data_IF_573611471821
#
_entry.id   IF_573611471821
#
_cell.length_a   1.000
_cell.length_b   1.000
_cell.length_c   1.000
_cell.angle_alpha   90.00
_cell.angle_beta   90.00
_cell.angle_gamma   90.00
#
_symmetry.space_group_name_H-M   'P 1'
#
loop_
_entity.id
_entity.type
_entity.pdbx_description
1 polymer ?
#
# COMPACT_ATOMS: atom_id res chain seq x y z
N UNK A 1 17.05 -30.64 55.86
CA UNK A 1 16.48 -30.23 55.16
C UNK A 1 16.86 -31.24 53.51
N UNK A 2 16.32 -31.85 53.57
CA UNK A 2 16.89 -33.02 52.09
C UNK A 2 16.95 -32.39 50.84
N UNK A 3 17.95 -32.44 50.53
CA UNK A 3 18.00 -32.11 48.84
C UNK A 3 17.39 -32.55 48.15
N UNK A 4 16.68 -33.85 48.15
CA UNK A 4 15.74 -34.01 47.34
C UNK A 4 14.33 -33.31 47.21
N UNK A 5 13.97 -32.49 48.39
CA UNK A 5 12.79 -31.73 48.60
C UNK A 5 13.41 -30.82 47.61
N UNK A 6 14.49 -30.20 47.61
CA UNK A 6 14.83 -28.61 46.99
C UNK A 6 14.83 -28.83 45.20
N UNK A 7 15.18 -30.10 45.41
CA UNK A 7 15.34 -30.07 43.72
C UNK A 7 14.26 -30.47 43.09
N UNK A 8 12.90 -31.16 43.93
CA UNK A 8 11.67 -31.21 43.28
C UNK A 8 10.78 -30.14 43.64
N UNK A 9 10.99 -29.07 44.16
CA UNK A 9 10.48 -27.83 44.38
C UNK A 9 11.30 -26.86 43.03
N UNK A 10 12.26 -26.93 42.75
CA UNK A 10 12.97 -26.20 41.37
C UNK A 10 12.38 -27.03 40.41
N UNK A 11 12.23 -28.52 40.36
CA UNK A 11 11.45 -29.12 38.89
C UNK A 11 9.73 -28.28 38.79
N UNK A 12 9.36 -28.34 39.86
CA UNK A 12 8.03 -27.97 39.84
C UNK A 12 7.47 -26.37 39.28
N UNK A 13 8.62 -25.82 39.70
CA UNK A 13 8.89 -23.96 39.50
C UNK A 13 9.41 -23.62 38.52
N UNK A 14 9.86 -24.71 37.57
CA UNK A 14 10.35 -24.86 36.44
C UNK A 14 9.80 -24.90 35.22
N UNK A 15 8.58 -26.24 35.83
CA UNK A 15 7.70 -26.62 34.70
C UNK A 15 6.27 -25.75 35.15
N UNK A 16 6.09 -24.65 35.95
CA UNK A 16 5.10 -23.98 36.20
C UNK A 16 5.20 -22.94 35.59
N UNK A 17 6.52 -22.32 35.88
CA UNK A 17 7.19 -20.73 35.00
C UNK A 17 7.24 -21.03 33.12
N UNK A 18 7.86 -22.55 32.90
CA UNK A 18 8.15 -22.46 31.63
C UNK A 18 7.02 -23.57 30.73
N UNK A 19 5.76 -23.44 31.50
CA UNK A 19 4.68 -24.49 30.77
C UNK A 19 3.52 -22.51 30.79
N UNK A 20 3.36 -21.73 31.06
CA UNK A 20 2.65 -21.02 30.15
C UNK A 20 2.91 -20.03 29.14
N UNK A 21 3.11 -20.93 28.19
CA UNK A 21 3.29 -20.02 27.09
C UNK A 21 1.71 -20.55 26.26
N UNK A 22 0.71 -20.37 26.12
CA UNK A 22 -0.75 -20.70 25.44
C UNK A 22 -0.04 -20.69 24.15
N UNK A 23 -0.54 -21.91 23.58
CA UNK A 23 -0.12 -22.31 21.81
C UNK A 23 -0.35 -21.01 21.23
N UNK A 24 0.96 -20.08 20.57
CA UNK A 24 0.81 -19.80 19.06
C UNK A 24 0.38 -20.20 18.17
N UNK A 25 -1.14 -20.78 18.15
CA UNK A 25 -1.83 -20.89 17.01
C UNK A 25 -1.28 -19.77 16.07
N UNK A 26 -0.50 -19.52 15.26
CA UNK A 26 -0.24 -18.36 14.81
C UNK A 26 -1.20 -18.69 12.84
N UNK A 27 -2.17 -18.52 13.77
CA UNK A 27 -3.34 -18.55 12.29
C UNK A 27 -4.37 -17.12 13.07
N UNK A 28 -4.84 -16.73 13.79
CA UNK A 28 -5.76 -16.21 14.26
C UNK A 28 -5.31 -14.36 14.60
N UNK A 29 -4.56 -13.72 13.93
CA UNK A 29 -4.33 -12.31 14.02
C UNK A 29 -4.49 -11.40 13.00
N UNK A 30 -5.60 -12.14 12.32
CA UNK A 30 -6.75 -11.47 11.52
C UNK A 30 -7.73 -10.49 12.22
N UNK A 31 -7.44 -9.55 12.82
CA UNK A 31 -8.19 -8.79 14.11
C UNK A 31 -9.60 -8.88 13.40
N UNK A 32 -10.71 -9.26 14.55
CA UNK A 32 -12.39 -9.29 13.83
C UNK A 32 -12.56 -7.85 13.16
N UNK A 33 -11.83 -6.84 12.88
CA UNK A 33 -11.94 -5.42 12.10
C UNK A 33 -11.81 -6.07 10.45
N UNK A 34 -11.27 -6.87 10.32
CA UNK A 34 -11.60 -7.53 9.14
C UNK A 34 -12.01 -8.30 8.42
N UNK A 35 -12.78 -9.26 9.51
CA UNK A 35 -14.31 -9.97 9.16
C UNK A 35 -15.65 -9.20 9.20
N UNK A 36 -15.53 -7.67 9.65
CA UNK A 36 -16.31 -6.98 9.69
C UNK A 36 -16.11 -6.02 8.40
N UNK A 37 -14.81 -5.71 8.40
CA UNK A 37 -14.83 -4.88 6.81
C UNK A 37 -15.33 -5.33 5.73
N UNK A 38 -14.82 -6.75 5.67
CA UNK A 38 -15.19 -7.90 4.71
C UNK A 38 -16.46 -8.01 4.53
N UNK A 39 -17.03 -8.16 5.53
CA UNK A 39 -19.06 -8.28 5.61
C UNK A 39 -19.77 -6.77 5.26
N UNK A 40 -18.90 -5.67 5.61
CA UNK A 40 -19.61 -4.41 4.54
C UNK A 40 -19.26 -4.59 3.41
N UNK A 41 -18.13 -4.86 2.95
CA UNK A 41 -17.63 -4.95 1.55
C UNK A 41 -18.46 -5.84 1.01
N UNK A 42 -18.75 -6.93 1.17
CA UNK A 42 -19.94 -7.59 0.66
C UNK A 42 -21.24 -7.29 0.53
N UNK A 43 -21.43 -6.70 1.57
CA UNK A 43 -22.85 -6.09 1.47
C UNK A 43 -23.07 -4.95 0.24
N UNK A 44 -21.64 -3.87 0.27
CA UNK A 44 -22.14 -3.22 -0.77
C UNK A 44 -22.28 -3.52 -1.47
N UNK A 45 -21.59 -4.97 -2.20
CA UNK A 45 -21.64 -5.36 -3.74
C UNK A 45 -22.62 -5.82 -3.87
N UNK A 46 -23.57 -6.06 -2.80
CA UNK A 46 -24.97 -6.03 -3.19
C UNK A 46 -25.48 -5.13 -3.94
N UNK A 47 -26.61 -5.39 -4.61
CA UNK A 47 -27.67 -4.70 -5.50
C UNK A 47 -28.37 -3.80 -5.00
N UNK A 48 -28.48 -3.92 -3.45
CA UNK A 48 -29.51 -3.34 -2.50
C UNK A 48 -30.17 -2.63 -2.10
N UNK A 49 -30.21 -1.23 -3.08
CA UNK A 49 -30.81 -0.17 -2.65
C UNK A 49 -29.97 0.27 -1.02
N UNK A 50 -30.67 1.36 -0.29
CA UNK A 50 -30.69 2.16 0.66
C UNK A 50 -29.33 1.61 1.89
N UNK A 51 -29.98 0.22 2.02
CA UNK A 51 -29.02 -0.81 2.80
C UNK A 51 -27.19 -1.24 2.32
N UNK A 52 -27.16 -1.42 1.41
CA UNK A 52 -26.15 -1.55 0.47
C UNK A 52 -25.61 -0.38 0.23
N UNK A 53 -25.91 0.92 -0.16
CA UNK A 53 -25.08 2.15 0.06
C UNK A 53 -24.54 2.63 2.10
N UNK A 54 -25.92 1.95 2.95
CA UNK A 54 -25.42 2.58 3.97
C UNK A 54 -23.72 1.56 4.03
N UNK A 55 -23.58 0.07 4.25
CA UNK A 55 -22.67 -0.69 4.16
C UNK A 55 -21.71 -0.26 3.39
N UNK A 56 -21.61 0.40 1.60
CA UNK A 56 -20.33 1.04 1.11
C UNK A 56 -20.07 2.13 2.37
N UNK A 57 -20.68 3.31 2.41
CA UNK A 57 -20.12 4.10 3.19
C UNK A 57 -20.17 3.94 4.57
N UNK A 58 -19.76 2.94 5.36
CA UNK A 58 -19.45 2.05 6.15
C UNK A 58 -17.86 1.70 6.26
N UNK A 59 -17.92 0.92 5.26
CA UNK A 59 -16.70 0.07 4.39
C UNK A 59 -15.60 1.42 4.01
N UNK A 60 -16.22 2.77 3.62
CA UNK A 60 -15.50 3.63 3.14
C UNK A 60 -14.89 4.78 4.25
N UNK A 61 -16.06 4.67 5.29
CA UNK A 61 -15.29 5.57 6.69
C UNK A 61 -13.93 4.58 7.11
N UNK A 62 -13.95 2.95 6.86
CA UNK A 62 -12.93 2.54 7.72
C UNK A 62 -12.05 1.89 6.68
N UNK A 63 -12.08 1.83 5.46
CA UNK A 63 -10.48 2.06 4.71
C UNK A 63 -11.31 2.73 3.40
N UNK A 64 -10.98 4.27 3.33
CA UNK A 64 -11.17 5.24 1.88
C UNK A 64 -9.93 5.27 0.98
N UNK A 65 -9.19 4.30 1.38
CA UNK A 65 -8.15 3.96 -0.01
C UNK A 65 -8.97 2.44 -0.74
N UNK A 66 -9.55 1.58 -0.07
CA UNK A 66 -10.12 0.66 -1.01
C UNK A 66 -11.29 1.05 -1.82
N UNK A 67 -10.40 0.55 -3.10
CA UNK A 67 -11.60 0.40 -4.49
C UNK A 67 -12.77 -0.27 -3.92
N UNK A 68 -12.86 -1.09 -3.71
CA UNK A 68 -14.04 -2.22 -3.57
C UNK A 68 -15.64 -1.69 -2.60
N UNK A 69 -15.23 -0.34 -2.24
CA UNK A 69 -16.60 -0.25 -1.46
C UNK A 69 -17.05 1.18 -2.58
N UNK A 70 -15.62 1.86 -2.76
CA UNK A 70 -16.70 3.02 -3.46
C UNK A 70 -17.33 2.50 -5.17
N UNK A 71 -16.81 1.38 -5.99
CA UNK A 71 -17.15 0.99 -6.68
C UNK A 71 -18.25 0.48 -6.73
N UNK A 72 -18.73 -0.28 -5.49
CA UNK A 72 -19.92 -0.82 -5.39
C UNK A 72 -21.28 0.28 -4.78
N UNK A 73 -20.49 1.23 -4.04
CA UNK A 73 -21.36 2.57 -3.58
C UNK A 73 -21.68 3.11 -5.47
N UNK A 74 -20.78 3.29 -5.93
CA UNK A 74 -21.24 4.16 -7.71
C UNK A 74 -22.26 3.26 -8.57
N UNK A 75 -22.51 1.75 -8.46
CA UNK A 75 -23.05 0.48 -8.72
C UNK A 75 -24.93 1.05 -8.24
N UNK A 76 -24.34 0.78 -7.05
CA UNK A 76 -25.67 1.15 -5.73
C UNK A 76 -26.70 2.67 -6.06
N UNK A 77 -25.77 3.70 -6.50
CA UNK A 77 -26.38 4.73 -6.43
C UNK A 77 -26.91 4.93 -8.13
N UNK A 78 -26.14 4.75 -8.90
CA UNK A 78 -26.58 4.20 -10.83
C UNK A 78 -27.72 3.62 -10.71
N UNK A 79 -27.91 2.72 -9.78
CA UNK A 79 -29.16 1.74 -9.60
C UNK A 79 -30.58 2.47 -8.90
N UNK A 80 -30.07 3.25 -7.93
CA UNK A 80 -30.98 4.08 -7.69
C UNK A 80 -31.62 5.13 -7.97
N UNK A 81 -30.41 5.95 -9.60
CA UNK A 81 -30.98 6.91 -10.60
C UNK A 81 -30.28 8.10 -10.14
N UNK A 82 -29.20 7.61 -8.80
CA UNK A 82 -28.23 8.99 -8.49
C UNK A 82 -27.39 9.26 -9.28
N UNK A 83 -27.45 9.58 -10.48
CA UNK A 83 -26.13 9.27 -11.35
C UNK A 83 -25.04 10.21 -11.22
N UNK A 84 -25.29 11.48 -10.57
CA UNK A 84 -24.00 12.21 -10.36
C UNK A 84 -23.40 12.18 -9.65
N UNK A 85 -23.85 11.23 -8.33
CA UNK A 85 -22.62 10.95 -7.37
C UNK A 85 -22.42 9.00 -7.26
N UNK A 86 -23.09 8.80 -8.49
CA UNK A 86 -22.78 7.57 -8.92
C UNK A 86 -20.99 7.74 -9.51
N UNK A 87 -20.87 8.70 -10.27
CA UNK A 87 -20.65 9.26 -11.69
C UNK A 87 -19.00 9.62 -10.60
N UNK A 88 -19.30 10.11 -9.57
CA UNK A 88 -17.94 11.11 -8.00
C UNK A 88 -17.53 9.52 -7.77
N UNK A 89 -17.89 8.97 -6.92
CA UNK A 89 -17.51 7.38 -6.88
C UNK A 89 -16.46 6.47 -7.61
N UNK A 90 -17.01 6.84 -8.88
CA UNK A 90 -16.64 6.01 -9.85
C UNK A 90 -15.05 6.52 -10.13
N UNK A 91 -15.21 8.10 -10.59
CA UNK A 91 -14.57 8.85 -9.99
C UNK A 91 -12.83 8.64 -9.21
N UNK A 92 -13.28 8.43 -8.46
CA UNK A 92 -12.65 7.71 -6.92
C UNK A 92 -11.85 6.56 -7.17
N UNK A 93 -12.59 5.71 -7.65
CA UNK A 93 -12.04 4.28 -7.98
C UNK A 93 -10.97 4.65 -8.74
N UNK A 94 -10.96 5.09 -9.87
CA UNK A 94 -9.81 5.40 -10.71
C UNK A 94 -8.62 6.56 -10.51
N UNK A 95 -9.04 7.24 -9.47
CA UNK A 95 -7.79 7.90 -8.67
C UNK A 95 -7.01 7.13 -7.94
N UNK A 96 -7.51 6.02 -7.35
CA UNK A 96 -6.93 5.01 -5.90
C UNK A 96 -5.95 4.03 -7.23
N UNK A 97 -6.96 4.10 -8.02
CA UNK A 97 -5.82 2.98 -9.11
C UNK A 97 -4.95 3.33 -9.74
N UNK A 98 -4.97 4.88 -10.36
CA UNK A 98 -4.48 5.46 -10.64
C UNK A 98 -3.07 5.51 -10.01
N UNK A 99 -3.35 5.82 -7.76
CA UNK A 99 -1.86 5.94 -7.07
C UNK A 99 -1.20 4.54 -7.06
N UNK A 100 -2.02 3.58 -6.63
CA UNK A 100 -1.86 2.23 -6.65
C UNK A 100 -0.56 1.66 -8.04
N UNK A 101 -0.85 2.26 -9.09
CA UNK A 101 -0.10 2.10 -10.18
C UNK A 101 0.95 2.57 -10.09
N UNK A 102 0.76 4.10 -10.03
CA UNK A 102 2.36 5.07 -9.51
C UNK A 102 3.22 4.41 -8.58
N UNK A 103 2.76 3.93 -7.64
CA UNK A 103 3.97 3.38 -6.73
C UNK A 103 4.57 1.95 -7.35
N UNK A 104 3.46 1.14 -7.70
CA UNK A 104 4.22 -0.15 -8.41
C UNK A 104 5.22 0.23 -9.53
N UNK A 105 4.78 1.55 -9.86
CA UNK A 105 5.77 1.88 -10.96
C UNK A 105 7.40 2.33 -10.31
N UNK A 106 7.14 3.26 -9.47
CA UNK A 106 8.10 3.83 -8.73
C UNK A 106 8.88 2.70 -7.90
N UNK A 107 8.15 1.76 -7.32
CA UNK A 107 9.04 0.47 -6.69
C UNK A 107 9.46 -0.51 -7.31
N UNK A 108 9.41 -0.51 -8.78
CA UNK A 108 9.77 -1.60 -9.83
C UNK A 108 11.09 -0.43 -10.42
N UNK A 109 11.09 0.75 -10.33
CA UNK A 109 12.01 1.49 -10.95
C UNK A 109 13.33 1.47 -9.56
N UNK A 110 12.92 1.62 -8.16
CA UNK A 110 13.97 1.60 -7.42
C UNK A 110 14.97 -0.09 -6.85
N UNK A 111 14.10 -1.17 -7.46
CA UNK A 111 14.20 -2.16 -7.75
C UNK A 111 15.49 -2.49 -9.03
N UNK A 112 15.21 -1.39 -10.16
CA UNK A 112 15.99 -1.33 -11.19
C UNK A 112 17.04 -0.95 -10.47
N UNK A 113 16.89 -0.11 -10.10
CA UNK A 113 18.46 1.01 -9.57
C UNK A 113 19.37 0.57 -8.29
N UNK A 114 18.84 -0.23 -7.34
CA UNK A 114 18.99 -1.20 -6.47
C UNK A 114 19.67 -2.18 -7.25
N UNK A 115 19.24 -2.75 -8.12
CA UNK A 115 20.08 -3.73 -8.96
C UNK A 115 21.52 -3.66 -9.75
N UNK A 116 21.43 -2.16 -10.09
CA UNK A 116 22.08 -1.42 -11.25
C UNK A 116 23.51 -0.84 -10.11
N UNK A 117 23.24 -0.29 -8.88
CA UNK A 117 23.43 -0.18 -7.61
C UNK A 117 24.95 -0.93 -7.34
N UNK A 118 24.41 -2.76 -6.85
CA UNK A 118 24.74 -3.48 -6.68
C UNK A 118 25.58 -4.62 -7.31
N UNK A 119 25.51 -4.29 -8.68
CA UNK A 119 25.93 -4.80 -9.90
C UNK A 119 26.76 -4.05 -11.23
N UNK A 120 28.29 -4.13 -10.37
CA UNK A 120 29.30 -3.09 -11.59
C UNK A 120 29.48 -3.51 -12.81
N UNK A 121 29.04 -4.58 -13.28
CA UNK A 121 29.10 -4.86 -14.70
C UNK A 121 27.92 -4.44 -15.36
N UNK A 122 26.85 -4.36 -14.63
CA UNK A 122 25.95 -3.60 -15.23
C UNK A 122 25.94 -2.19 -15.21
N UNK A 123 26.36 -1.28 -14.19
CA UNK A 123 26.70 0.04 -14.04
C UNK A 123 27.39 0.29 -14.96
N UNK A 124 28.57 -0.57 -15.18
CA UNK A 124 29.89 -0.06 -16.58
C UNK A 124 29.17 -0.21 -17.97
N UNK A 125 28.10 -1.54 -18.17
CA UNK A 125 27.46 -1.67 -19.19
C UNK A 125 26.31 -0.03 -19.51
N UNK A 126 25.68 0.35 -18.46
CA UNK A 126 24.82 1.71 -18.09
C UNK A 126 26.04 2.60 -19.15
N UNK A 127 27.33 2.66 -18.82
CA UNK A 127 28.41 3.76 -18.74
C UNK A 127 28.60 3.80 -19.93
N UNK A 128 28.87 2.47 -21.17
CA UNK A 128 28.90 1.76 -22.44
C UNK A 128 28.18 2.79 -22.83
N UNK A 129 26.63 2.37 -23.08
CA UNK A 129 25.72 2.97 -23.39
C UNK A 129 25.52 4.46 -23.77
N UNK A 130 25.63 5.38 -22.33
CA UNK A 130 26.11 6.79 -22.91
C UNK A 130 26.71 7.27 -23.62
N UNK A 131 27.73 6.66 -24.47
CA UNK A 131 29.14 6.55 -24.36
C UNK A 131 28.56 6.31 -25.90
N UNK A 132 28.25 5.66 -26.46
CA UNK A 132 27.51 5.11 -27.74
C UNK A 132 27.19 6.90 -29.06
N UNK A 133 27.90 6.30 -29.63
CA UNK A 133 27.62 7.60 -30.71
C UNK A 133 25.95 7.31 -31.55
N UNK A 134 25.66 6.45 -31.76
CA UNK A 134 24.26 6.57 -32.07
C UNK A 134 22.62 6.41 -31.55
N UNK A 135 23.25 7.04 -30.51
CA UNK A 135 21.81 7.55 -29.38
C UNK A 135 21.11 8.55 -29.58
N UNK A 136 19.66 8.18 -29.78
CA UNK A 136 18.84 9.65 -29.65
C UNK A 136 19.15 10.47 -28.44
N UNK A 137 19.18 11.67 -28.76
CA UNK A 137 18.94 12.57 -27.80
C UNK A 137 18.30 12.73 -26.37
N UNK A 138 17.06 12.15 -26.55
CA UNK A 138 16.49 12.10 -25.66
C UNK A 138 16.84 10.64 -24.44
N UNK A 139 16.74 9.60 -25.44
CA UNK A 139 17.79 8.66 -24.18
C UNK A 139 18.78 9.01 -24.08
N UNK A 140 19.75 9.38 -24.55
CA UNK A 140 21.06 10.03 -23.84
C UNK A 140 20.83 10.79 -22.54
N UNK A 141 19.90 11.51 -22.80
CA UNK A 141 19.25 12.44 -21.82
C UNK A 141 18.93 11.41 -20.47
N UNK A 142 18.16 11.00 -20.81
CA UNK A 142 17.35 9.35 -19.63
C UNK A 142 18.19 9.04 -18.91
N UNK A 143 19.49 8.40 -19.79
CA UNK A 143 19.86 7.24 -19.53
C UNK A 143 21.65 8.21 -18.48
N UNK A 144 21.59 9.45 -18.53
CA UNK A 144 22.52 10.11 -18.27
C UNK A 144 21.79 10.64 -16.74
N UNK A 145 20.06 11.25 -16.69
CA UNK A 145 19.77 11.45 -15.18
C UNK A 145 19.72 10.01 -14.62
N UNK A 146 19.36 8.58 -15.47
CA UNK A 146 19.53 7.64 -14.48
C UNK A 146 20.84 7.69 -13.78
N UNK A 147 21.67 7.44 -14.21
CA UNK A 147 22.91 7.76 -13.94
C UNK A 147 23.28 8.67 -13.01
N UNK A 148 23.28 9.47 -12.57
CA UNK A 148 23.22 10.55 -12.39
C UNK A 148 21.69 10.48 -10.23
N UNK A 149 21.18 9.86 -10.39
CA UNK A 149 20.41 9.24 -9.61
C UNK A 149 21.17 8.13 -9.15
N UNK A 150 21.12 6.97 -9.42
CA UNK A 150 21.95 6.27 -8.81
C UNK A 150 23.54 5.86 -8.13
N UNK A 151 24.15 7.35 -8.77
CA UNK A 151 25.51 8.07 -8.07
C UNK A 151 24.71 9.26 -6.78
N UNK A 152 23.71 9.38 -6.63
CA UNK A 152 23.47 10.09 -5.47
C UNK A 152 23.02 9.60 -4.46
N UNK A 153 22.43 7.99 -4.61
CA UNK A 153 21.68 6.97 -4.02
C UNK A 153 22.63 5.84 -3.21
N UNK A 154 23.85 5.72 -4.38
CA UNK A 154 24.96 5.17 -3.72
C UNK A 154 25.59 6.24 -2.26
N UNK A 155 25.57 7.58 -2.62
CA UNK A 155 26.11 8.85 -1.56
C UNK A 155 25.20 8.37 -0.30
N UNK A 156 24.02 8.17 -0.66
CA UNK A 156 22.75 8.82 0.42
C UNK A 156 21.61 7.49 0.03
N UNK A 157 21.45 6.18 0.58
CA UNK A 157 20.80 5.37 0.22
C UNK A 157 19.54 5.68 0.73
N UNK A 158 19.15 6.42 1.93
CA UNK A 158 18.08 6.41 2.95
C UNK A 158 17.42 7.46 1.90
N UNK A 159 17.70 8.72 0.91
CA UNK A 159 17.21 9.17 -0.09
C UNK A 159 16.01 8.35 -1.04
N UNK A 160 16.14 6.87 -1.27
CA UNK A 160 15.24 6.35 -1.92
C UNK A 160 14.27 6.36 -1.43
N UNK A 161 14.22 6.08 -0.10
CA UNK A 161 13.03 5.43 1.14
C UNK A 161 12.02 6.97 1.14
N UNK A 162 12.89 7.98 1.17
CA UNK A 162 12.36 9.15 1.36
C UNK A 162 11.59 10.12 0.28
N UNK A 163 12.03 9.58 -1.14
CA UNK A 163 11.46 9.93 -2.19
C UNK A 163 10.03 9.36 -2.30
N UNK A 164 9.96 7.84 -2.20
CA UNK A 164 8.88 7.12 -2.10
C UNK A 164 7.81 7.60 -0.89
N UNK A 165 8.36 8.10 0.13
CA UNK A 165 7.40 8.37 1.05
C UNK A 165 6.84 9.57 0.73
N UNK A 166 7.50 10.98 -0.02
CA UNK A 166 6.90 11.73 -0.49
C UNK A 166 6.15 12.04 -1.37
N UNK A 167 6.11 10.76 -2.34
CA UNK A 167 5.45 10.31 -3.60
C UNK A 167 4.41 9.95 -2.88
N UNK A 168 4.48 9.33 -1.59
CA UNK A 168 3.06 8.56 -1.03
C UNK A 168 2.15 9.51 -0.31
N UNK A 169 3.07 10.69 0.28
CA UNK A 169 2.76 11.88 0.63
C UNK A 169 1.80 12.96 -0.25
N UNK A 170 2.44 13.34 -1.61
CA UNK A 170 2.02 14.03 -2.45
C UNK A 170 0.27 13.09 -2.80
N UNK A 171 0.18 12.16 -3.21
CA UNK A 171 -0.68 11.62 -3.90
C UNK A 171 -1.64 11.35 -2.68
N UNK A 172 -1.55 11.33 -1.64
CA UNK A 172 -2.16 11.26 -0.16
C UNK A 172 -2.93 12.80 -0.13
N UNK A 173 -2.44 13.86 -0.30
CA UNK A 173 -2.21 14.93 -0.37
C UNK A 173 -3.32 15.60 -1.62
N UNK A 174 -3.31 14.70 -2.77
CA UNK A 174 -4.08 14.96 -3.45
C UNK A 174 -5.14 14.16 -3.82
N UNK A 175 -5.11 13.04 -3.38
CA UNK A 175 -6.73 12.54 -2.89
C UNK A 175 -8.04 13.09 -1.94
N UNK A 176 -6.85 13.38 -0.64
CA UNK A 176 -7.24 14.64 -0.15
C UNK A 176 -8.21 16.10 -1.20
N UNK A 177 -7.35 16.44 -1.58
CA UNK A 177 -7.49 17.36 -2.26
C UNK A 177 -8.70 17.74 -3.28
N UNK A 178 -8.95 16.49 -4.16
CA UNK A 178 -9.77 15.60 -4.75
C UNK A 178 -11.29 15.38 -4.26
N UNK A 179 -10.77 14.94 -3.04
CA UNK A 179 -12.32 14.52 -2.07
C UNK A 179 -12.57 15.52 -1.13
N UNK A 180 -12.08 16.97 -1.17
CA UNK A 180 -12.45 17.66 -1.22
C UNK A 180 -13.42 18.77 -1.88
N UNK A 181 -13.26 19.03 -3.40
CA UNK A 181 -12.97 19.35 -4.04
C UNK A 181 -14.35 18.61 -4.78
N UNK A 182 -14.65 17.47 -4.73
CA UNK A 182 -15.99 17.29 -5.10
C UNK A 182 -16.61 17.28 -3.95
N UNK A 183 -16.71 16.94 -2.51
CA UNK A 183 -17.63 17.49 -0.99
C UNK A 183 -17.53 19.51 -1.55
N UNK A 184 -17.06 19.83 -2.24
CA UNK A 184 -17.41 21.11 -2.38
C UNK A 184 -18.39 21.52 -3.54
N UNK A 185 -18.73 20.45 -4.58
CA UNK A 185 -19.29 20.72 -5.69
C UNK A 185 -20.71 20.16 -5.56
N UNK A 186 -20.71 19.69 -4.56
CA UNK A 186 -22.33 19.00 -3.94
C UNK A 186 -23.16 19.82 -3.43
N UNK A 187 -22.57 21.30 -2.87
CA UNK A 187 -23.22 21.91 -2.30
C UNK A 187 -23.97 23.34 -2.55
#
# INVERSE_FOLDING_TARGET
MNLSRLWQVIITVVLVLGLYMPPVTAAETLSPRTDTFNALVQECLELQGETSLSACDQAIEMHPDDVIPWYGRSRVLSALGQQEEANQSYARVRVIQAYYNAIAQLLAQREQIESLMQNEEQFSQLEAAIQSEDMEQEQLEQLQQLKQQILTLRENPSLLDEEIADAMLQVRDRLADIIGQISATAS
#
